data_IF_311549824821
#
_entry.id   IF_311549824821
#
_cell.length_a   1.000
_cell.length_b   1.000
_cell.length_c   1.000
_cell.angle_alpha   90.00
_cell.angle_beta   90.00
_cell.angle_gamma   90.00
#
_symmetry.space_group_name_H-M   'P 1'
#
loop_
_entity.id
_entity.type
_entity.pdbx_description
1 polymer ?
#
# COMPACT_ATOMS: atom_id res chain seq x y z
N UNK A 1 -23.49 1.43 -5.61
CA UNK A 1 -23.99 2.78 -5.44
C UNK A 1 -22.26 2.75 -5.91
N UNK A 2 -21.54 3.54 -6.66
CA UNK A 2 -20.34 3.25 -6.87
C UNK A 2 -19.39 4.62 -5.54
N UNK A 3 -18.79 3.88 -4.65
CA UNK A 3 -18.22 4.54 -3.46
C UNK A 3 -16.57 4.57 -4.02
N UNK A 4 -16.10 5.52 -4.55
CA UNK A 4 -14.42 5.80 -4.34
C UNK A 4 -14.25 6.38 -3.03
N UNK A 5 -12.87 6.15 -2.61
CA UNK A 5 -12.23 6.41 -1.37
C UNK A 5 -11.12 6.16 -1.82
N UNK A 6 -9.98 7.17 -1.14
CA UNK A 6 -8.59 7.61 -1.20
C UNK A 6 -7.58 8.33 0.00
N UNK A 7 -6.53 8.00 -0.17
CA UNK A 7 -5.95 8.62 0.74
C UNK A 7 -4.33 8.85 0.43
N UNK A 8 -3.67 9.28 1.77
CA UNK A 8 -2.24 9.30 1.66
C UNK A 8 -1.81 9.01 3.04
N UNK A 9 -0.72 7.84 3.28
CA UNK A 9 0.15 7.64 4.52
C UNK A 9 1.04 7.64 3.96
N UNK A 10 1.68 7.15 5.09
CA UNK A 10 3.19 6.57 4.84
C UNK A 10 3.59 5.83 4.20
N UNK A 11 4.33 5.20 3.84
CA UNK A 11 4.66 3.98 2.44
C UNK A 11 4.78 3.08 3.49
N UNK A 12 5.61 3.00 4.97
CA UNK A 12 6.17 2.28 5.96
C UNK A 12 7.31 1.43 5.51
N UNK A 13 7.58 0.94 6.39
CA UNK A 13 9.24 0.13 6.15
C UNK A 13 9.02 -1.42 5.14
N UNK A 14 9.62 -1.49 4.23
CA UNK A 14 10.21 -2.84 3.33
C UNK A 14 10.14 -4.16 4.57
N UNK A 15 9.14 -4.62 4.54
CA UNK A 15 9.44 -5.83 6.04
C UNK A 15 9.60 -7.11 4.74
N UNK A 16 10.43 -7.73 5.68
CA UNK A 16 10.77 -9.59 5.57
C UNK A 16 8.97 -9.83 5.20
N UNK A 17 8.12 -10.72 4.15
CA UNK A 17 6.82 -11.21 4.24
C UNK A 17 6.79 -12.39 4.89
N UNK A 18 5.95 -12.43 5.85
CA UNK A 18 5.18 -13.84 6.30
C UNK A 18 3.72 -13.93 5.94
N UNK A 19 3.46 -15.06 5.77
CA UNK A 19 1.85 -15.37 5.38
C UNK A 19 1.35 -15.90 6.35
N UNK A 20 1.63 -16.17 7.39
CA UNK A 20 1.55 -16.36 8.93
C UNK A 20 1.02 -15.03 9.77
N UNK A 21 2.14 -14.33 9.61
CA UNK A 21 1.93 -13.70 9.72
C UNK A 21 1.69 -11.82 9.09
N UNK A 22 0.52 -11.99 8.60
CA UNK A 22 0.20 -10.26 7.90
C UNK A 22 0.28 -9.22 8.79
N UNK A 23 -0.28 -9.45 9.89
CA UNK A 23 -0.49 -8.52 10.87
C UNK A 23 0.65 -7.18 11.24
N UNK A 24 1.77 -8.04 11.34
CA UNK A 24 3.10 -7.37 11.48
C UNK A 24 4.17 -7.11 10.77
N UNK A 25 3.79 -7.91 9.09
CA UNK A 25 4.51 -7.72 7.92
C UNK A 25 4.05 -6.84 7.14
N UNK A 26 2.80 -6.23 7.60
CA UNK A 26 2.20 -5.53 5.99
C UNK A 26 1.89 -4.01 6.89
N UNK A 27 1.53 -3.03 5.91
CA UNK A 27 1.05 -2.19 6.16
C UNK A 27 -0.41 -2.03 6.23
N UNK A 28 -1.41 -1.25 6.60
CA UNK A 28 -2.68 -1.17 6.71
C UNK A 28 -3.33 0.23 6.05
N UNK A 29 -4.20 0.30 5.19
CA UNK A 29 -5.56 1.48 4.77
C UNK A 29 -6.93 1.16 5.53
N UNK A 30 -7.56 1.65 6.77
CA UNK A 30 -8.88 1.58 6.94
C UNK A 30 -9.73 2.16 5.70
N UNK A 31 -10.49 2.33 5.47
CA UNK A 31 -11.57 2.78 4.58
C UNK A 31 -12.66 3.71 5.59
N UNK A 32 -12.55 4.57 5.36
CA UNK A 32 -13.59 5.77 5.58
C UNK A 32 -15.04 5.11 6.03
N UNK A 33 -15.27 4.14 4.83
CA UNK A 33 -16.62 3.82 4.64
C UNK A 33 -16.48 2.27 4.23
N UNK A 34 -17.20 1.41 5.34
CA UNK A 34 -17.21 0.45 5.10
C UNK A 34 -18.13 0.23 3.65
N UNK A 35 -17.18 -1.06 2.59
CA UNK A 35 -17.78 -1.29 1.59
C UNK A 35 -19.56 -2.34 2.29
N UNK A 36 -20.17 -2.26 1.42
CA UNK A 36 -21.59 -3.38 1.44
C UNK A 36 -21.22 -4.57 1.10
N UNK A 37 -20.53 -4.22 -0.38
CA UNK A 37 -19.97 -5.60 -1.37
C UNK A 37 -18.20 -5.57 -1.05
N UNK A 38 -17.81 -6.69 -2.05
CA UNK A 38 -16.75 -6.64 -2.58
C UNK A 38 -16.05 -5.24 -3.83
N UNK A 39 -14.80 -5.19 -3.35
CA UNK A 39 -14.07 -3.85 -3.90
C UNK A 39 -14.23 -4.29 -5.57
N UNK A 40 -14.46 -3.52 -6.24
CA UNK A 40 -13.93 -3.62 -8.17
C UNK A 40 -12.58 -3.39 -8.29
N UNK A 41 -12.01 -2.22 -7.75
CA UNK A 41 -10.79 -1.83 -8.42
C UNK A 41 -9.46 -1.16 -7.25
N UNK A 42 -8.36 -1.34 -7.32
CA UNK A 42 -8.03 -0.93 -6.37
C UNK A 42 -6.75 -0.13 -6.98
N UNK A 43 -5.99 0.72 -6.66
CA UNK A 43 -4.55 0.65 -7.33
C UNK A 43 -3.92 1.96 -5.81
N UNK A 44 -2.26 1.93 -6.01
CA UNK A 44 -1.45 2.32 -5.48
C UNK A 44 -0.46 3.45 -6.12
N UNK A 45 -0.27 4.47 -5.36
CA UNK A 45 1.04 5.31 -6.33
C UNK A 45 1.97 5.53 -5.02
N UNK A 46 3.15 5.25 -5.05
CA UNK A 46 4.13 5.64 -4.41
C UNK A 46 4.99 7.11 -4.97
N UNK A 47 4.76 7.64 -4.12
CA UNK A 47 6.00 9.08 -4.02
C UNK A 47 6.77 9.29 -3.25
N UNK A 48 7.71 9.07 -3.53
CA UNK A 48 9.46 8.65 -3.01
C UNK A 48 9.36 10.02 -1.96
N UNK A 49 9.99 9.38 -1.00
CA UNK A 49 11.23 10.75 -0.03
C UNK A 49 11.98 11.52 -0.81
N UNK A 50 12.49 12.17 -0.76
CA UNK A 50 13.82 13.09 -0.85
C UNK A 50 15.08 12.28 -0.56
N UNK A 51 14.99 11.76 0.49
CA UNK A 51 16.32 11.15 0.75
C UNK A 51 15.78 9.38 0.35
N UNK A 52 15.02 9.21 -0.21
CA UNK A 52 14.96 7.61 -1.24
C UNK A 52 15.99 8.15 -2.39
N UNK A 53 16.77 6.78 -2.56
CA UNK A 53 17.65 6.87 -3.64
C UNK A 53 17.36 5.98 -4.55
N UNK A 54 17.40 5.56 -6.12
CA UNK A 54 16.69 5.13 -7.51
C UNK A 54 18.04 5.50 -8.31
N UNK A 55 18.45 4.39 -9.11
CA UNK A 55 19.60 3.95 -9.80
C UNK A 55 18.98 2.96 -11.33
N UNK A 56 19.22 3.50 -12.13
CA UNK A 56 19.24 2.54 -13.74
C UNK A 56 17.63 2.46 -13.81
N UNK A 57 17.69 0.60 -13.59
CA UNK A 57 16.44 -0.33 -13.75
C UNK A 57 15.76 -0.32 -12.45
N UNK A 58 16.05 0.20 -11.52
CA UNK A 58 15.89 0.18 -10.01
C UNK A 58 14.24 0.65 -10.01
N UNK A 59 12.92 -0.11 -8.98
CA UNK A 59 11.56 0.49 -8.70
C UNK A 59 11.41 0.43 -7.24
N UNK A 60 10.00 0.68 -7.31
CA UNK A 60 9.50 0.84 -5.94
C UNK A 60 7.98 0.41 -6.29
N UNK A 61 7.48 -1.03 -5.21
CA UNK A 61 6.00 -1.29 -5.79
C UNK A 61 5.67 -1.43 -4.72
N UNK A 62 4.17 -1.56 -4.41
CA UNK A 62 3.27 -1.72 -3.31
C UNK A 62 2.45 -2.97 -3.78
N UNK A 63 2.66 -3.92 -2.95
CA UNK A 63 1.70 -5.27 -3.49
C UNK A 63 0.18 -5.72 -2.26
N UNK A 64 -0.74 -5.39 -2.96
CA UNK A 64 -1.97 -5.92 -2.21
C UNK A 64 -1.54 -7.60 -1.08
N UNK A 65 -1.98 -7.30 -0.11
CA UNK A 65 -1.55 -8.91 0.52
C UNK A 65 -3.24 -8.84 0.61
N UNK A 66 -4.00 -8.46 1.12
CA UNK A 66 -5.29 -8.81 1.76
C UNK A 66 -6.03 -7.18 1.53
N UNK A 67 -7.63 -7.85 0.64
CA UNK A 67 -8.88 -6.79 0.85
C UNK A 67 -9.90 -6.95 1.50
N UNK A 68 -10.57 -6.25 2.11
CA UNK A 68 -12.05 -6.44 3.16
C UNK A 68 -12.50 -5.54 2.78
N UNK A 69 -13.73 -5.69 3.60
CA UNK A 69 -14.74 -4.33 3.17
C UNK A 69 -14.50 -3.39 3.93
N UNK A 70 -13.71 -3.27 5.04
CA UNK A 70 -13.67 -2.29 5.85
C UNK A 70 -11.54 -1.84 5.35
N UNK A 71 -10.86 -2.80 4.90
CA UNK A 71 -9.55 -2.73 5.23
C UNK A 71 -8.63 -2.90 3.77
N UNK A 72 -7.54 -2.57 3.87
CA UNK A 72 -6.84 -2.82 2.51
C UNK A 72 -5.22 -2.94 2.98
N UNK A 73 -4.92 -4.66 2.95
CA UNK A 73 -3.15 -4.65 3.71
C UNK A 73 -2.48 -4.94 2.67
N UNK A 74 -1.20 -4.00 2.47
CA UNK A 74 -0.04 -3.75 1.69
C UNK A 74 1.21 -4.31 2.20
N UNK A 75 2.29 -4.86 1.15
CA UNK A 75 3.50 -4.76 1.45
C UNK A 75 3.73 -3.65 1.16
N UNK A 76 5.17 -3.08 0.65
CA UNK A 76 5.73 -2.18 -0.02
C UNK A 76 7.44 -2.94 -0.07
N UNK A 77 7.45 -3.22 -1.46
CA UNK A 77 8.80 -2.97 -2.30
C UNK A 77 9.33 -2.49 -2.75
N UNK A 78 10.84 -2.67 -2.82
CA UNK A 78 11.87 -1.58 -3.54
C UNK A 78 12.99 -2.67 -4.16
N UNK A 79 13.87 -2.40 -4.96
CA UNK A 79 14.83 -3.57 -5.40
C UNK A 79 16.13 -3.43 -4.35
N UNK A 80 16.11 -2.90 -3.45
CA UNK A 80 16.98 -2.74 -2.65
C UNK A 80 16.05 -2.24 -1.27
N UNK A 81 16.08 -2.82 0.06
CA UNK A 81 15.70 -2.55 1.04
C UNK A 81 15.50 -1.07 1.46
N UNK A 82 16.92 -0.54 1.58
CA UNK A 82 17.68 0.75 1.63
C UNK A 82 16.78 1.75 1.05
N UNK A 83 16.37 1.41 -0.51
CA UNK A 83 16.12 2.85 -1.26
C UNK A 83 15.30 3.41 -1.37
N UNK A 84 13.77 2.98 -0.51
CA UNK A 84 12.95 3.31 -0.60
C UNK A 84 12.25 3.46 0.67
N UNK A 85 12.60 5.00 1.27
CA UNK A 85 12.83 5.43 2.88
C UNK A 85 11.16 5.14 3.23
N UNK A 86 11.25 5.19 4.61
CA UNK A 86 10.01 4.88 4.92
C UNK A 86 8.61 6.02 5.67
N UNK A 87 9.46 7.11 5.52
CA UNK A 87 8.97 8.08 4.99
C UNK A 87 7.85 8.65 3.66
N UNK A 88 8.00 7.79 2.87
CA UNK A 88 7.43 7.78 1.28
C UNK A 88 6.19 8.12 1.89
N UNK A 89 5.37 8.61 0.60
CA UNK A 89 4.12 8.33 1.08
C UNK A 89 3.44 7.66 -0.33
N UNK A 90 2.18 6.61 0.63
CA UNK A 90 1.58 5.83 -0.62
C UNK A 90 0.51 6.45 -0.46
N UNK A 91 0.04 7.09 -1.68
CA UNK A 91 -1.43 7.56 -1.79
C UNK A 91 -2.53 6.34 -2.58
N UNK A 92 -3.82 6.06 -2.04
CA UNK A 92 -4.08 5.04 -2.68
C UNK A 92 -5.67 4.82 -2.46
N UNK A 93 -6.01 4.30 -3.34
CA UNK A 93 -7.47 4.38 -4.51
C UNK A 93 -8.00 3.03 -4.52
N UNK A 94 -9.28 3.14 -4.00
CA UNK A 94 -10.33 1.95 -3.34
C UNK A 94 -11.78 2.58 -4.18
N UNK A 95 -12.42 1.30 -4.95
CA UNK A 95 -13.38 1.59 -5.87
C UNK A 95 -14.51 0.48 -5.31
N UNK A 96 -15.42 0.37 -5.03
CA UNK A 96 -16.80 -0.58 -4.53
C UNK A 96 -17.90 -0.38 -5.41
N UNK A 97 -19.01 -1.36 -5.19
CA UNK A 97 -20.33 -1.79 -5.47
C UNK A 97 -21.47 -1.64 -4.54
#
# INVERSE_FOLDING_TARGET
>A
MVINQGGKQKAGEQKQSDINNLETTTNKVIFPIAFTNNHLFHTFVIIASDASVFWGNSGASAISRRISRTDMRYEVHSSYQTMLKSDSIIEWCVVGI
#
